data_IF_430145035655
#
_entry.id   IF_430145035655
#
_cell.length_a   1.000
_cell.length_b   1.000
_cell.length_c   1.000
_cell.angle_alpha   90.00
_cell.angle_beta   90.00
_cell.angle_gamma   90.00
#
_symmetry.space_group_name_H-M   'P 1'
#
loop_
_entity.id
_entity.type
_entity.pdbx_description
1 polymer ?
#
# COMPACT_ATOMS: atom_id res chain seq x y z
N UNK A 1 25.72 -26.46 -1.40
CA UNK A 1 24.94 -27.18 -0.48
C UNK A 1 24.21 -28.39 -0.78
N UNK A 2 23.96 -29.50 0.25
CA UNK A 2 23.38 -30.42 -0.23
C UNK A 2 21.71 -30.15 -0.03
N UNK A 3 20.92 -30.71 -0.57
CA UNK A 3 19.57 -30.44 -0.15
C UNK A 3 18.66 -31.24 0.84
N UNK A 4 17.91 -31.16 1.41
CA UNK A 4 16.84 -32.18 2.49
C UNK A 4 15.86 -32.38 1.55
N UNK A 5 15.30 -33.36 1.51
CA UNK A 5 14.08 -33.61 0.62
C UNK A 5 13.04 -34.79 1.44
N UNK A 6 11.83 -34.25 1.57
CA UNK A 6 10.76 -34.53 2.59
C UNK A 6 9.62 -35.36 1.53
N UNK A 7 9.24 -36.02 1.54
CA UNK A 7 7.86 -36.15 1.07
C UNK A 7 6.71 -36.92 1.91
N UNK A 8 5.37 -36.92 1.11
CA UNK A 8 3.75 -37.52 1.91
C UNK A 8 3.77 -36.57 3.08
N UNK A 9 3.46 -37.36 4.25
CA UNK A 9 2.87 -36.85 5.70
C UNK A 9 3.88 -36.70 6.25
N UNK A 10 5.24 -36.81 6.65
CA UNK A 10 5.83 -35.77 7.18
C UNK A 10 6.67 -34.67 6.53
N UNK A 11 6.34 -34.47 5.49
CA UNK A 11 6.68 -33.13 5.17
C UNK A 11 5.23 -32.46 5.26
N UNK A 12 3.98 -32.53 4.70
CA UNK A 12 2.87 -32.08 5.28
C UNK A 12 2.57 -31.55 6.63
N UNK A 13 3.10 -32.38 7.22
CA UNK A 13 2.94 -32.01 9.05
C UNK A 13 3.95 -30.77 9.36
N UNK A 14 5.10 -30.68 8.73
CA UNK A 14 6.22 -30.30 9.30
C UNK A 14 5.43 -28.56 8.51
N UNK A 15 5.31 -28.59 7.10
CA UNK A 15 4.39 -27.23 6.33
C UNK A 15 3.31 -27.03 7.42
N UNK A 16 2.67 -27.75 7.87
CA UNK A 16 1.49 -27.63 8.68
C UNK A 16 1.63 -26.72 10.11
N UNK A 17 2.71 -27.27 10.61
CA UNK A 17 3.81 -26.81 11.99
C UNK A 17 3.73 -25.04 12.23
N UNK A 18 4.43 -24.87 10.93
CA UNK A 18 4.84 -24.07 10.25
C UNK A 18 4.05 -22.55 10.09
N UNK A 19 2.47 -23.31 8.97
CA UNK A 19 1.50 -22.55 8.89
C UNK A 19 0.74 -22.09 10.24
N UNK A 20 0.87 -23.40 11.23
CA UNK A 20 0.35 -23.10 12.55
C UNK A 20 0.96 -22.26 13.62
N UNK A 21 2.19 -21.92 13.26
CA UNK A 21 2.95 -21.51 14.32
C UNK A 21 2.62 -19.92 14.38
N UNK A 22 2.89 -19.38 12.63
CA UNK A 22 2.87 -17.99 12.06
C UNK A 22 1.03 -17.63 12.81
N UNK A 23 0.30 -18.71 12.29
CA UNK A 23 -1.45 -17.95 12.28
C UNK A 23 -1.71 -17.67 13.42
N UNK A 24 -0.87 -18.54 14.77
CA UNK A 24 -1.45 -18.52 15.84
C UNK A 24 -0.54 -17.62 16.62
N UNK A 25 0.36 -17.07 16.21
CA UNK A 25 0.97 -15.68 16.39
C UNK A 25 -0.05 -14.66 16.03
N UNK A 26 -0.27 -14.32 14.89
CA UNK A 26 -1.00 -13.51 14.09
C UNK A 26 -2.57 -13.34 14.65
N UNK A 27 -3.34 -14.57 14.82
CA UNK A 27 -5.16 -14.50 14.83
C UNK A 27 -5.23 -14.03 16.47
N UNK A 28 -4.06 -13.68 17.35
CA UNK A 28 -4.58 -13.08 18.64
C UNK A 28 -4.67 -11.71 18.90
N UNK A 29 -4.04 -11.04 17.74
CA UNK A 29 -4.88 -9.51 17.35
C UNK A 29 -6.35 -9.59 17.11
N UNK A 30 -6.79 -10.34 16.07
CA UNK A 30 -8.10 -10.04 15.67
C UNK A 30 -9.73 -9.83 16.49
N UNK A 31 -9.80 -8.65 15.98
CA UNK A 31 -11.32 -7.68 16.15
C UNK A 31 -10.73 -6.77 17.66
N UNK A 32 -11.84 -6.45 18.18
CA UNK A 32 -11.87 -5.60 19.08
C UNK A 32 -11.42 -5.59 20.49
N UNK A 33 -11.47 -7.06 20.64
CA UNK A 33 -10.87 -7.95 21.54
C UNK A 33 -9.57 -8.17 21.74
N UNK A 34 -8.86 -8.65 20.52
CA UNK A 34 -7.56 -9.06 20.02
C UNK A 34 -6.26 -8.09 20.81
N UNK A 35 -5.42 -9.25 21.45
CA UNK A 35 -4.20 -8.81 21.89
C UNK A 35 -3.13 -8.20 21.52
N UNK A 36 -2.56 -7.42 22.14
CA UNK A 36 -1.46 -7.14 21.72
C UNK A 36 -0.10 -7.56 21.52
N UNK A 37 0.75 -8.11 20.17
CA UNK A 37 1.89 -8.97 20.46
C UNK A 37 2.92 -8.09 20.63
N UNK A 38 4.23 -8.61 21.61
CA UNK A 38 5.65 -8.08 21.75
C UNK A 38 5.91 -8.84 20.79
N UNK A 39 7.31 -7.93 20.26
CA UNK A 39 8.00 -8.61 18.98
C UNK A 39 9.52 -7.95 20.02
N UNK A 40 10.72 -8.55 20.01
CA UNK A 40 11.99 -8.45 20.56
C UNK A 40 12.54 -7.19 19.58
N UNK A 41 13.30 -6.73 20.20
CA UNK A 41 14.35 -5.58 18.88
C UNK A 41 15.41 -6.05 19.28
N UNK A 42 16.15 -5.81 18.14
CA UNK A 42 18.20 -5.93 18.80
C UNK A 42 18.36 -5.08 19.56
N UNK A 43 17.70 -3.76 19.70
CA UNK A 43 18.35 -2.68 19.83
C UNK A 43 16.99 -1.78 20.68
N UNK A 44 17.01 -0.77 21.77
CA UNK A 44 16.00 -0.23 22.02
C UNK A 44 14.65 -0.92 22.53
N UNK A 45 13.58 -0.43 22.50
CA UNK A 45 12.59 -0.90 23.27
C UNK A 45 11.56 -2.34 22.52
N UNK A 46 10.71 -2.75 23.20
CA UNK A 46 10.66 -4.04 22.18
C UNK A 46 9.43 -2.91 21.59
N UNK A 47 8.73 -3.80 19.95
CA UNK A 47 7.86 -3.25 19.77
C UNK A 47 6.64 -3.81 19.72
N UNK A 48 5.13 -3.13 19.98
CA UNK A 48 3.64 -3.56 20.28
C UNK A 48 2.77 -3.39 19.52
N UNK A 49 2.40 -4.25 19.00
CA UNK A 49 1.89 -4.20 17.47
C UNK A 49 0.32 -5.18 17.95
N UNK A 50 -1.05 -4.42 17.27
CA UNK A 50 -1.80 -5.50 16.65
C UNK A 50 -1.86 -5.47 15.19
N UNK A 51 -1.35 -5.01 14.65
CA UNK A 51 -1.14 -5.06 12.74
C UNK A 51 -0.55 -6.74 12.86
N UNK A 52 -1.44 -7.38 11.97
CA UNK A 52 -1.18 -8.80 11.48
C UNK A 52 0.38 -9.29 10.46
N UNK A 53 0.45 -8.14 9.61
CA UNK A 53 1.93 -7.91 8.59
C UNK A 53 3.12 -8.28 9.93
N UNK A 54 2.41 -6.39 11.01
CA UNK A 54 4.09 -6.79 11.40
C UNK A 54 4.47 -7.95 11.82
N UNK A 55 3.40 -8.78 12.92
CA UNK A 55 3.56 -10.02 13.62
C UNK A 55 3.92 -11.06 12.44
N UNK A 56 3.67 -10.90 11.20
CA UNK A 56 3.74 -12.10 10.67
C UNK A 56 5.03 -12.06 9.95
N UNK A 57 5.84 -10.90 9.73
CA UNK A 57 6.87 -10.27 9.44
C UNK A 57 8.33 -10.70 10.19
N UNK A 58 7.94 -10.94 11.52
CA UNK A 58 9.13 -11.20 12.57
C UNK A 58 9.14 -12.83 12.73
N UNK A 59 8.00 -13.83 11.97
CA UNK A 59 8.08 -14.86 12.25
C UNK A 59 8.91 -15.89 11.51
N UNK A 60 10.05 -16.28 12.25
CA UNK A 60 11.39 -16.79 11.49
C UNK A 60 11.17 -18.15 12.06
N UNK A 61 10.56 -19.67 11.54
CA UNK A 61 11.26 -20.65 12.42
C UNK A 61 12.36 -21.26 11.86
N UNK A 62 13.25 -22.05 13.16
CA UNK A 62 14.39 -23.00 13.00
C UNK A 62 14.73 -24.27 12.33
N UNK A 63 13.30 -25.23 12.13
CA UNK A 63 13.64 -25.65 10.81
C UNK A 63 13.32 -25.26 9.82
N UNK A 64 14.16 -25.62 8.93
CA UNK A 64 13.70 -25.16 7.28
C UNK A 64 12.55 -25.12 6.61
N UNK A 65 11.66 -26.61 6.95
CA UNK A 65 10.70 -26.82 6.22
C UNK A 65 9.04 -26.51 7.37
N UNK A 66 9.12 -26.16 8.30
CA UNK A 66 8.36 -25.58 9.54
C UNK A 66 8.41 -23.95 8.74
N UNK A 67 9.59 -23.50 8.89
CA UNK A 67 9.73 -22.17 8.19
C UNK A 67 9.47 -21.84 6.51
N UNK A 68 9.44 -23.01 6.13
CA UNK A 68 9.14 -22.66 4.26
C UNK A 68 7.42 -22.47 4.13
N UNK A 69 6.42 -23.03 5.53
CA UNK A 69 5.61 -23.46 5.23
C UNK A 69 4.55 -21.67 6.32
N UNK A 70 5.76 -20.94 7.13
CA UNK A 70 5.65 -19.56 7.58
C UNK A 70 6.19 -18.68 6.53
N UNK A 71 6.51 -19.36 5.90
CA UNK A 71 6.57 -17.86 4.93
C UNK A 71 6.00 -17.98 3.83
N UNK A 72 5.03 -19.16 3.82
CA UNK A 72 3.71 -19.36 2.29
C UNK A 72 2.90 -18.53 2.74
N UNK A 73 2.15 -18.60 4.48
CA UNK A 73 1.43 -17.59 5.00
C UNK A 73 1.95 -16.25 5.07
N UNK A 74 3.41 -15.85 5.45
CA UNK A 74 3.71 -14.64 5.06
C UNK A 74 3.06 -14.02 3.79
N UNK A 75 3.43 -14.54 2.81
CA UNK A 75 3.09 -14.34 1.78
C UNK A 75 1.25 -13.96 1.59
N UNK A 76 0.85 -14.81 2.11
CA UNK A 76 -0.92 -14.44 1.82
C UNK A 76 -1.28 -13.48 2.67
N UNK A 77 -0.35 -12.88 3.86
CA UNK A 77 -0.54 -11.96 4.55
C UNK A 77 0.09 -10.56 3.87
N UNK A 78 1.33 -10.30 3.25
CA UNK A 78 1.68 -9.45 2.88
C UNK A 78 0.82 -9.12 1.59
N UNK A 79 0.52 -9.99 0.33
CA UNK A 79 -0.28 -9.48 -0.24
C UNK A 79 -1.76 -9.22 -0.50
N UNK A 80 -2.28 -9.69 0.59
CA UNK A 80 -3.48 -8.40 1.39
C UNK A 80 -3.07 -7.16 1.59
N UNK A 81 -2.33 -7.12 2.57
CA UNK A 81 -1.54 -5.58 2.69
C UNK A 81 -1.36 -5.13 1.43
N UNK A 82 -0.49 -5.48 0.24
CA UNK A 82 -1.05 -4.61 -0.58
C UNK A 82 -1.55 -3.90 -1.87
N UNK A 83 -2.49 -5.24 -1.34
CA UNK A 83 -3.74 -5.12 -2.26
C UNK A 83 -5.16 -3.78 -1.07
N UNK A 84 -5.23 -4.56 -0.04
CA UNK A 84 -6.09 -3.77 0.42
C UNK A 84 -5.89 -2.73 1.65
N UNK A 85 -4.63 -2.47 2.04
CA UNK A 85 -3.75 -2.23 3.23
C UNK A 85 -4.43 -2.60 4.63
N UNK A 86 -5.63 -3.68 4.51
CA UNK A 86 -6.29 -4.19 5.82
C UNK A 86 -6.65 -5.60 5.77
N UNK A 87 -6.98 -6.23 6.59
CA UNK A 87 -7.60 -7.72 6.28
C UNK A 87 -6.49 -8.70 6.13
N UNK A 88 -5.03 -8.12 6.99
CA UNK A 88 -4.27 -9.25 6.62
C UNK A 88 -4.06 -9.87 7.54
N UNK A 89 -5.03 -10.22 9.24
CA UNK A 89 -5.05 -11.06 10.07
C UNK A 89 -6.21 -11.80 9.64
N UNK A 90 -7.25 -11.61 8.93
CA UNK A 90 -8.66 -12.59 8.40
C UNK A 90 -8.12 -13.21 7.58
N UNK A 91 -7.00 -12.78 6.30
CA UNK A 91 -6.70 -13.40 5.57
C UNK A 91 -5.78 -14.90 5.61
N UNK A 92 -4.79 -14.22 6.87
CA UNK A 92 -3.74 -15.15 7.90
C UNK A 92 -5.16 -16.74 8.62
N UNK A 93 -5.99 -16.15 9.18
CA UNK A 93 -7.01 -17.27 9.69
C UNK A 93 -7.44 -18.04 8.66
N UNK A 94 -8.20 -17.40 7.35
CA UNK A 94 -8.68 -18.24 6.47
C UNK A 94 -7.85 -18.88 5.66
N UNK A 95 -6.31 -18.87 5.51
CA UNK A 95 -5.38 -19.61 5.28
C UNK A 95 -5.23 -20.96 6.04
N UNK A 96 -4.93 -20.61 7.49
CA UNK A 96 -4.74 -21.29 8.58
C UNK A 96 -6.29 -22.73 8.67
N UNK A 97 -7.10 -22.16 8.25
CA UNK A 97 -8.31 -22.93 7.96
C UNK A 97 -8.59 -23.83 7.05
N UNK A 98 -8.23 -23.62 5.64
CA UNK A 98 -8.22 -24.12 4.61
C UNK A 98 -6.95 -24.78 4.53
N UNK A 99 -6.17 -24.63 4.80
CA UNK A 99 -4.78 -25.86 5.21
C UNK A 99 -5.33 -26.44 6.10
N UNK A 100 -5.40 -27.02 7.50
CA UNK A 100 -6.02 -27.41 8.38
C UNK A 100 -6.96 -28.85 7.24
N UNK A 101 -7.54 -28.06 7.38
CA UNK A 101 -8.94 -29.23 6.80
C UNK A 101 -8.77 -29.91 5.16
N UNK A 102 -7.43 -29.06 4.70
CA UNK A 102 -7.30 -29.28 2.87
C UNK A 102 -6.25 -30.37 3.29
N UNK A 103 -5.62 -30.62 4.62
CA UNK A 103 -4.41 -31.50 4.83
C UNK A 103 -5.25 -32.57 5.17
N UNK A 104 -6.63 -32.54 5.90
CA UNK A 104 -6.70 -33.42 6.71
C UNK A 104 -7.95 -34.46 5.98
N UNK A 105 -8.53 -33.43 4.42
CA UNK A 105 -9.01 -34.00 3.47
C UNK A 105 -7.83 -35.16 2.25
N UNK A 106 -6.77 -34.90 2.55
CA UNK A 106 -5.75 -35.17 1.53
C UNK A 106 -4.94 -36.69 2.18
N UNK A 107 -4.84 -36.23 3.55
CA UNK A 107 -4.28 -37.70 4.52
C UNK A 107 -5.76 -38.45 4.45
N UNK A 108 -6.81 -38.37 4.30
CA UNK A 108 -8.15 -39.26 4.04
C UNK A 108 -8.24 -39.93 2.21
N UNK A 109 -7.26 -39.79 1.46
CA UNK A 109 -7.16 -40.40 0.44
C UNK A 109 -7.99 -39.51 -0.79
N UNK A 110 -8.18 -38.06 -0.53
CA UNK A 110 -9.00 -37.26 -1.73
C UNK A 110 -7.51 -36.93 -2.09
N UNK A 111 -8.06 -36.79 -3.58
CA UNK A 111 -7.05 -35.95 -4.29
C UNK A 111 -6.92 -34.95 -4.45
N UNK A 112 -5.51 -34.05 -3.95
CA UNK A 112 -5.13 -32.50 -4.04
C UNK A 112 -6.05 -31.61 -5.28
N UNK A 113 -5.50 -32.16 -5.95
CA UNK A 113 -5.96 -31.18 -7.57
C UNK A 113 -7.65 -30.82 -7.79
N UNK A 114 -8.29 -32.42 -7.65
CA UNK A 114 -9.85 -31.98 -7.36
C UNK A 114 -10.50 -31.35 -6.39
N UNK A 115 -9.69 -31.19 -4.76
CA UNK A 115 -9.90 -30.13 -3.80
C UNK A 115 -9.55 -29.04 -4.56
N UNK A 116 -8.29 -28.92 -4.69
CA UNK A 116 -8.49 -27.88 -5.35
C UNK A 116 -9.13 -26.94 -6.14
N UNK A 117 -9.57 -27.52 -7.19
CA UNK A 117 -10.58 -27.14 -7.98
C UNK A 117 -11.94 -26.47 -7.16
N UNK A 118 -12.65 -27.89 -6.13
CA UNK A 118 -13.62 -27.16 -5.73
C UNK A 118 -13.29 -25.94 -4.74
N UNK A 119 -12.33 -26.20 -3.97
CA UNK A 119 -12.08 -24.07 -3.66
C UNK A 119 -12.04 -23.12 -4.62
N UNK A 120 -11.41 -23.45 -5.39
CA UNK A 120 -10.98 -22.29 -6.41
C UNK A 120 -12.91 -22.00 -6.66
N UNK A 121 -13.35 -22.94 -7.14
CA UNK A 121 -15.03 -22.88 -7.31
C UNK A 121 -15.57 -21.74 -6.50
N UNK A 122 -15.84 -22.53 -5.33
CA UNK A 122 -16.08 -21.65 -4.12
C UNK A 122 -15.84 -20.71 -3.80
N UNK A 123 -14.88 -20.18 -3.88
CA UNK A 123 -13.94 -19.01 -3.75
C UNK A 123 -14.76 -17.87 -4.75
N UNK A 124 -14.89 -18.18 -6.12
CA UNK A 124 -15.39 -17.19 -7.21
C UNK A 124 -17.13 -17.27 -6.48
N UNK A 125 -17.71 -18.21 -5.96
CA UNK A 125 -18.99 -17.76 -5.86
C UNK A 125 -19.03 -17.00 -4.36
N UNK A 126 -18.12 -16.95 -3.43
CA UNK A 126 -18.03 -16.32 -1.92
C UNK A 126 -17.96 -15.22 -2.80
N UNK A 127 -17.24 -14.89 -3.21
CA UNK A 127 -16.17 -13.79 -4.18
C UNK A 127 -17.94 -12.90 -4.61
N UNK A 128 -18.44 -13.55 -5.65
CA UNK A 128 -19.46 -12.71 -6.23
C UNK A 128 -20.86 -12.45 -5.53
N UNK A 129 -20.90 -13.21 -3.80
CA UNK A 129 -22.06 -13.37 -2.68
C UNK A 129 -21.65 -11.74 -2.94
N UNK A 130 -20.42 -11.76 -1.84
CA UNK A 130 -20.15 -10.55 -1.58
C UNK A 130 -20.04 -9.18 -1.95
N UNK A 131 -19.44 -8.94 -3.41
CA UNK A 131 -20.21 -7.89 -4.14
C UNK A 131 -21.62 -7.36 -4.58
N UNK A 132 -22.47 -9.09 -4.57
CA UNK A 132 -23.64 -8.71 -4.36
C UNK A 132 -24.50 -8.40 -2.96
N UNK A 133 -23.51 -8.06 -1.96
CA UNK A 133 -23.92 -7.53 -0.58
C UNK A 133 -23.10 -6.64 -0.17
N UNK A 134 -22.65 -5.80 -1.51
CA UNK A 134 -21.84 -4.81 -1.32
C UNK A 134 -22.85 -3.39 -1.25
N UNK A 135 -22.21 -2.25 -0.57
CA UNK A 135 -23.03 -1.23 -0.60
C UNK A 135 -22.53 -0.14 -0.38
N UNK A 136 -22.44 0.90 -1.59
CA UNK A 136 -21.59 2.04 -2.06
C UNK A 136 -21.71 2.91 -0.38
N UNK A 137 -20.85 3.70 -0.41
CA UNK A 137 -20.52 4.42 0.75
C UNK A 137 -20.98 6.06 -0.03
N UNK A 138 -22.13 6.64 0.68
CA UNK A 138 -22.98 7.76 0.12
C UNK A 138 -22.29 9.26 1.16
N UNK A 139 -22.09 9.11 1.95
CA UNK A 139 -21.75 9.76 3.16
C UNK A 139 -20.60 9.92 4.00
N UNK A 140 -20.78 11.33 4.57
CA UNK A 140 -19.21 11.32 5.59
C UNK A 140 -19.33 10.49 6.74
N UNK A 141 -20.73 10.42 7.45
CA UNK A 141 -20.61 9.51 8.54
C UNK A 141 -20.27 7.95 8.20
N UNK A 142 -20.77 7.39 6.81
CA UNK A 142 -20.01 6.23 6.80
C UNK A 142 -18.54 5.54 6.28
N UNK A 143 -18.14 6.78 5.52
CA UNK A 143 -16.81 6.88 5.98
C UNK A 143 -15.99 6.98 7.57
N UNK A 144 -16.42 7.96 8.22
CA UNK A 144 -15.96 8.15 9.85
C UNK A 144 -16.09 6.58 10.29
N UNK A 145 -17.35 5.69 9.90
CA UNK A 145 -17.59 4.63 10.71
C UNK A 145 -16.90 3.45 9.98
N UNK A 146 -16.63 3.33 8.76
CA UNK A 146 -15.40 2.76 8.69
C UNK A 146 -13.67 3.01 8.90
N UNK A 147 -13.35 3.87 9.02
CA UNK A 147 -12.37 4.51 9.76
C UNK A 147 -11.95 4.19 11.19
N UNK A 148 -12.74 4.47 11.89
CA UNK A 148 -13.23 4.27 13.85
C UNK A 148 -12.98 2.84 13.36
N UNK A 149 -13.71 2.03 13.12
CA UNK A 149 -13.92 0.35 13.23
C UNK A 149 -12.14 -0.33 12.32
N UNK A 150 -11.59 0.34 11.37
CA UNK A 150 -10.14 0.04 11.11
C UNK A 150 -9.09 0.73 12.24
N UNK A 151 -9.43 1.44 12.95
CA UNK A 151 -9.06 2.48 13.62
C UNK A 151 -9.08 1.84 14.89
N UNK A 152 -9.59 0.52 15.13
CA UNK A 152 -9.67 -0.32 16.44
C UNK A 152 -10.82 0.51 17.71
N UNK A 153 -11.37 1.13 17.04
CA UNK A 153 -12.99 1.84 17.68
C UNK A 153 -12.25 2.87 18.11
N UNK A 154 -11.70 3.83 17.31
CA UNK A 154 -10.84 5.40 17.64
C UNK A 154 -11.84 6.22 16.87
N UNK A 155 -12.75 6.46 17.55
CA UNK A 155 -14.18 7.84 16.73
C UNK A 155 -12.71 9.05 16.70
N UNK A 156 -11.82 9.78 17.07
CA UNK A 156 -11.09 10.56 17.17
C UNK A 156 -10.39 10.40 15.44
N UNK A 157 -9.20 9.28 15.57
CA UNK A 157 -9.11 9.04 13.84
C UNK A 157 -10.02 9.10 12.92
N UNK A 158 -10.95 8.20 13.55
CA UNK A 158 -12.32 7.78 12.41
C UNK A 158 -12.88 9.52 12.01
N UNK A 159 -12.91 10.20 12.83
CA UNK A 159 -12.87 11.58 12.68
C UNK A 159 -12.32 12.78 11.55
N UNK A 160 -10.75 12.47 12.17
CA UNK A 160 -9.94 13.01 11.09
C UNK A 160 -9.89 12.36 9.35
N UNK A 161 -9.97 11.46 9.59
CA UNK A 161 -9.44 10.73 8.50
C UNK A 161 -11.41 11.15 7.57
N UNK A 162 -12.35 11.18 8.07
CA UNK A 162 -13.66 11.48 7.18
C UNK A 162 -13.50 13.21 6.96
N UNK A 163 -13.11 14.16 7.94
CA UNK A 163 -12.70 15.47 7.59
C UNK A 163 -11.62 15.83 6.34
N UNK A 164 -10.50 15.02 6.76
CA UNK A 164 -9.32 14.90 5.36
C UNK A 164 -10.26 14.56 3.97
N UNK A 165 -10.74 13.56 4.09
CA UNK A 165 -11.57 12.80 2.61
C UNK A 165 -12.83 14.09 2.19
N UNK A 166 -13.35 14.95 3.29
CA UNK A 166 -14.41 16.04 2.81
C UNK A 166 -13.35 17.07 1.95
N UNK A 167 -12.30 17.48 2.53
CA UNK A 167 -11.84 18.50 2.22
C UNK A 167 -10.84 18.18 0.82
N UNK A 168 -10.10 17.55 0.87
CA UNK A 168 -9.41 16.77 -0.67
C UNK A 168 -10.49 15.90 -1.43
N UNK A 169 -11.81 15.47 -1.34
CA UNK A 169 -12.61 14.69 -2.09
C UNK A 169 -12.03 12.90 -2.41
N UNK A 170 -13.13 12.36 -3.09
CA UNK A 170 -13.03 10.89 -2.99
C UNK A 170 -11.67 10.49 -3.74
N UNK A 171 -11.03 11.05 -4.00
CA UNK A 171 -9.30 10.82 -5.39
C UNK A 171 -8.49 11.91 -4.84
N UNK A 172 -8.91 12.74 -3.59
CA UNK A 172 -8.05 13.51 -3.07
C UNK A 172 -6.56 12.66 -2.26
N UNK A 173 -4.98 13.02 -2.24
CA UNK A 173 -4.48 12.49 -1.39
C UNK A 173 -4.28 12.70 0.07
N UNK A 174 -4.22 11.42 0.60
CA UNK A 174 -4.20 11.95 2.86
C UNK A 174 -2.80 11.21 3.29
N UNK A 175 -2.28 11.78 3.65
CA UNK A 175 -0.72 11.46 4.13
C UNK A 175 -1.03 11.51 5.80
N UNK A 176 -0.04 10.68 6.31
CA UNK A 176 -0.08 10.67 7.69
C UNK A 176 1.62 10.56 8.16
N UNK A 177 2.17 11.74 8.99
CA UNK A 177 2.79 12.12 9.38
C UNK A 177 2.93 12.03 11.30
N UNK A 178 4.43 12.45 11.79
CA UNK A 178 4.11 12.37 12.93
C UNK A 178 4.30 14.02 13.38
N UNK A 179 3.17 14.36 14.16
CA UNK A 179 3.34 15.40 14.94
C UNK A 179 4.47 15.65 16.21
N UNK A 180 5.16 16.51 15.85
CA UNK A 180 6.00 17.16 16.85
C UNK A 180 5.04 17.20 18.74
N UNK A 181 4.16 17.80 18.72
CA UNK A 181 3.62 17.47 20.13
C UNK A 181 2.29 16.87 20.18
N UNK A 182 1.85 16.67 21.48
CA UNK A 182 0.79 15.51 21.81
C UNK A 182 -0.67 15.71 21.25
N UNK A 183 -0.58 16.81 20.54
CA UNK A 183 -2.14 16.52 19.51
C UNK A 183 -2.16 16.26 18.33
N UNK A 184 -2.80 15.62 17.64
CA UNK A 184 -3.82 15.08 16.61
C UNK A 184 -4.24 16.54 15.79
N UNK A 185 -3.77 16.62 14.29
CA UNK A 185 -4.47 17.52 13.84
C UNK A 185 -4.25 17.70 11.97
N UNK A 186 -5.16 18.05 11.52
CA UNK A 186 -4.83 17.64 10.03
C UNK A 186 -5.01 19.24 9.30
N UNK A 187 -4.12 19.44 8.70
CA UNK A 187 -4.03 20.53 7.68
C UNK A 187 -3.76 19.91 6.21
N UNK A 188 -4.05 21.17 5.12
CA UNK A 188 -4.24 20.39 3.92
C UNK A 188 -2.71 21.81 3.42
N UNK A 189 -2.45 20.63 2.59
CA UNK A 189 -0.99 21.60 1.81
C UNK A 189 -1.37 21.36 0.51
N UNK A 190 -0.56 22.60 -0.41
CA UNK A 190 -0.42 21.90 -1.52
C UNK A 190 0.34 21.12 -1.94
N UNK A 191 -0.03 19.91 -2.85
CA UNK A 191 0.68 18.87 -3.20
C UNK A 191 0.08 18.02 -3.98
N UNK A 192 1.32 16.70 -4.45
CA UNK A 192 0.51 16.03 -5.55
C UNK A 192 1.25 14.87 -5.27
N UNK A 193 0.31 13.83 -6.01
CA UNK A 193 0.65 12.65 -5.88
C UNK A 193 0.57 12.03 -7.48
N UNK A 194 1.66 10.96 -8.36
CA UNK A 194 1.50 10.68 -9.17
C UNK A 194 2.15 9.21 -9.15
N UNK A 195 1.50 8.21 -9.74
CA UNK A 195 1.83 6.50 -10.29
C UNK A 195 2.72 5.85 -11.11
N UNK A 196 4.05 6.55 -10.08
CA UNK A 196 5.31 6.26 -10.63
C UNK A 196 6.15 5.80 -9.17
N UNK A 197 6.58 4.57 -8.67
CA UNK A 197 7.27 4.73 -8.02
C UNK A 197 8.90 4.24 -7.70
N UNK A 198 9.94 4.12 -7.14
CA UNK A 198 11.09 4.13 -6.98
C UNK A 198 11.84 3.65 -7.75
N UNK A 199 12.49 3.69 -8.59
CA UNK A 199 13.38 2.47 -9.99
C UNK A 199 13.70 1.42 -9.05
N UNK A 200 14.83 1.02 -8.00
CA UNK A 200 15.15 0.29 -6.98
C UNK A 200 15.21 0.63 -5.66
N UNK A 201 14.48 -0.87 -4.71
CA UNK A 201 14.00 -1.07 -3.47
C UNK A 201 15.09 -0.60 -2.97
N UNK A 202 16.48 0.16 -3.37
CA UNK A 202 17.60 0.11 -2.75
C UNK A 202 17.54 1.63 -2.26
N UNK A 203 16.75 2.49 -2.70
CA UNK A 203 16.67 3.65 -2.50
C UNK A 203 15.95 3.86 -1.17
N UNK A 204 14.89 2.74 -0.71
CA UNK A 204 14.05 2.53 0.85
C UNK A 204 15.09 2.95 1.74
N UNK A 205 14.16 3.74 2.75
CA UNK A 205 14.29 4.64 3.75
C UNK A 205 14.05 4.34 4.93
N UNK A 206 12.15 4.03 5.16
CA UNK A 206 12.42 3.33 6.17
C UNK A 206 11.94 1.76 5.06
N UNK A 207 12.45 0.63 5.67
CA UNK A 207 12.21 -0.69 5.37
C UNK A 207 11.04 -1.36 6.25
N UNK A 208 10.65 -0.73 7.03
CA UNK A 208 9.26 -1.24 7.63
C UNK A 208 7.45 -0.86 6.54
N UNK A 209 8.10 0.08 6.23
CA UNK A 209 6.62 0.52 5.05
C UNK A 209 7.14 0.32 3.91
N UNK A 210 8.42 -0.35 3.42
CA UNK A 210 9.16 -0.32 2.11
C UNK A 210 8.98 0.99 1.56
N UNK A 211 9.30 2.01 1.78
CA UNK A 211 9.26 3.71 1.42
C UNK A 211 10.33 4.60 1.26
N UNK A 212 10.22 5.02 0.33
CA UNK A 212 11.72 6.53 0.53
C UNK A 212 10.57 7.58 1.04
N UNK A 213 11.58 7.99 1.76
CA UNK A 213 11.43 9.65 2.67
C UNK A 213 12.02 10.27 2.54
N UNK A 214 12.00 11.55 2.16
CA UNK A 214 12.86 12.37 1.87
C UNK A 214 11.88 13.84 2.45
N UNK A 215 13.04 14.31 3.82
CA UNK A 215 12.97 16.02 3.73
C UNK A 215 13.54 16.79 3.17
N UNK A 216 12.58 17.93 3.29
CA UNK A 216 12.99 19.16 2.30
C UNK A 216 14.11 18.68 1.18
N UNK A 217 13.58 18.11 0.06
CA UNK A 217 14.48 17.53 -1.03
C UNK A 217 14.52 18.80 -2.11
N UNK A 218 15.31 18.31 -2.69
CA UNK A 218 15.39 19.24 -4.26
C UNK A 218 14.90 18.63 -4.91
N UNK A 219 14.45 18.59 -6.19
CA UNK A 219 13.52 17.55 -7.12
C UNK A 219 14.33 18.42 -8.77
N UNK A 220 14.57 17.53 -9.40
CA UNK A 220 15.42 17.43 -10.39
C UNK A 220 14.10 16.89 -11.59
N UNK A 221 13.59 17.82 -12.11
CA UNK A 221 12.77 17.38 -13.24
C UNK A 221 13.67 17.64 -15.12
N UNK A 222 13.63 16.55 -15.61
CA UNK A 222 13.98 15.74 -16.78
C UNK A 222 13.14 14.99 -17.56
N UNK A 223 13.38 15.44 -18.93
CA UNK A 223 12.31 15.28 -19.82
C UNK A 223 13.10 14.18 -20.47
N UNK A 224 14.22 13.62 -20.54
CA UNK A 224 14.98 12.39 -21.29
C UNK A 224 15.19 11.09 -20.30
N UNK A 225 16.03 10.47 -21.37
CA UNK A 225 16.65 9.51 -20.00
C UNK A 225 18.02 9.31 -19.40
N UNK A 226 18.14 9.39 -18.44
CA UNK A 226 19.68 9.75 -17.95
C UNK A 226 20.24 8.25 -17.93
N UNK A 227 21.01 7.81 -18.59
CA UNK A 227 21.65 7.03 -19.16
C UNK A 227 23.89 6.95 -18.42
N UNK A 228 24.07 7.99 -18.71
CA UNK A 228 25.46 8.86 -18.25
C UNK A 228 25.37 9.23 -16.82
N UNK A 229 26.35 8.74 -16.01
CA UNK A 229 26.98 9.75 -14.15
C UNK A 229 27.26 10.99 -14.41
N UNK A 230 28.20 11.02 -15.77
CA UNK A 230 28.69 12.56 -16.01
C UNK A 230 27.91 13.48 -16.07
N UNK A 231 26.60 13.35 -16.88
CA UNK A 231 25.60 14.49 -17.01
C UNK A 231 24.62 14.85 -15.64
N UNK A 232 25.11 13.86 -14.57
CA UNK A 232 24.30 14.34 -13.19
C UNK A 232 25.38 14.91 -12.29
N UNK A 233 26.94 14.49 -12.60
CA UNK A 233 27.62 14.66 -11.62
C UNK A 233 27.78 16.34 -11.18
N UNK A 234 27.28 17.69 -12.19
CA UNK A 234 27.46 18.72 -11.51
C UNK A 234 26.35 19.12 -11.24
N UNK A 235 24.78 18.46 -10.82
CA UNK A 235 23.72 18.74 -10.01
C UNK A 235 24.48 17.93 -8.79
N UNK A 236 24.49 16.75 -8.87
CA UNK A 236 24.81 15.68 -7.56
C UNK A 236 25.81 17.11 -6.47
N UNK A 237 26.92 16.84 -7.08
CA UNK A 237 28.35 17.90 -6.46
C UNK A 237 27.37 18.88 -5.67
N UNK A 238 26.78 19.96 -6.30
CA UNK A 238 25.58 20.90 -6.16
C UNK A 238 25.03 20.44 -4.67
N UNK A 239 24.13 19.21 -5.01
CA UNK A 239 23.44 19.41 -3.86
C UNK A 239 23.81 18.62 -2.56
N UNK A 240 25.03 17.88 -2.93
CA UNK A 240 25.62 16.71 -1.42
C UNK A 240 26.35 18.16 -0.95
N UNK A 241 26.58 19.25 -1.32
CA UNK A 241 26.95 20.42 -0.47
C UNK A 241 25.98 20.82 0.66
N UNK A 242 24.88 20.90 0.14
CA UNK A 242 23.61 21.61 0.65
C UNK A 242 23.44 20.52 1.71
N UNK A 243 23.89 19.36 1.69
CA UNK A 243 23.13 17.94 2.79
C UNK A 243 21.67 17.59 2.49
N UNK A 244 20.93 18.48 1.15
CA UNK A 244 19.68 18.16 1.19
C UNK A 244 19.50 17.08 0.26
N UNK A 245 18.67 16.24 0.40
CA UNK A 245 18.23 15.05 -0.45
C UNK A 245 18.26 15.41 -2.18
N UNK A 246 18.25 14.53 -2.54
CA UNK A 246 17.40 15.01 -4.18
C UNK A 246 16.38 13.72 -4.80
N UNK A 247 15.56 14.35 -5.49
CA UNK A 247 14.23 13.55 -5.82
C UNK A 247 15.15 13.52 -7.59
N UNK A 248 15.15 13.05 -8.33
CA UNK A 248 15.29 13.02 -10.05
C UNK A 248 13.69 12.20 -10.30
N UNK A 249 13.23 13.01 -11.01
CA UNK A 249 11.76 12.47 -11.95
C UNK A 249 12.20 13.03 -13.44
N UNK A 250 12.76 11.61 -14.17
CA UNK A 250 13.12 11.67 -15.62
C UNK A 250 12.22 10.54 -16.37
N UNK A 251 12.32 10.65 -17.98
CA UNK A 251 11.65 9.68 -18.64
C UNK A 251 11.95 8.55 -18.01
N UNK A 252 13.54 7.96 -17.80
CA UNK A 252 14.04 7.05 -17.25
C UNK A 252 15.67 7.76 -16.62
N UNK A 253 15.96 6.38 -15.58
CA UNK A 253 17.37 6.05 -15.17
C UNK A 253 17.63 5.17 -15.05
N UNK A 254 18.76 4.92 -16.28
CA UNK A 254 19.18 3.66 -16.74
C UNK A 254 20.50 3.44 -16.44
N UNK A 255 20.65 1.92 -16.73
CA UNK A 255 22.41 1.42 -16.87
C UNK A 255 23.26 2.43 -15.51
N UNK A 256 24.34 2.50 -16.22
CA UNK A 256 25.71 3.35 -15.53
C UNK A 256 25.19 4.06 -14.57
N UNK A 257 24.46 5.25 -14.91
CA UNK A 257 23.96 6.13 -14.00
C UNK A 257 22.79 5.38 -12.84
N UNK A 258 21.99 4.96 -13.21
CA UNK A 258 20.84 4.11 -11.81
C UNK A 258 21.70 3.08 -11.04
N UNK A 259 23.02 2.39 -11.42
CA UNK A 259 23.48 1.50 -10.95
C UNK A 259 24.72 2.31 -9.87
N UNK A 260 25.12 3.25 -10.36
CA UNK A 260 26.11 4.40 -9.31
C UNK A 260 25.00 5.04 -8.11
N UNK A 261 23.67 5.40 -8.69
CA UNK A 261 23.20 5.85 -7.59
C UNK A 261 22.35 5.33 -6.71
N UNK A 262 22.27 3.97 -6.86
CA UNK A 262 22.27 2.66 -6.00
C UNK A 262 23.30 2.62 -4.64
N UNK A 263 24.34 2.46 -5.17
CA UNK A 263 25.74 2.27 -4.62
C UNK A 263 26.00 3.17 -3.90
N UNK A 264 26.35 4.70 -4.40
CA UNK A 264 26.38 5.79 -2.86
C UNK A 264 25.10 6.07 -2.36
N UNK A 265 24.23 5.89 -2.82
CA UNK A 265 22.97 5.39 -1.68
C UNK A 265 23.40 4.87 -0.55
N UNK A 266 23.65 3.21 -1.00
CA UNK A 266 23.87 2.56 -0.04
C UNK A 266 24.81 2.77 0.74
N UNK A 267 26.02 3.62 -0.16
CA UNK A 267 27.11 3.86 1.12
C UNK A 267 26.80 4.84 1.87
N UNK A 268 25.93 6.09 1.82
CA UNK A 268 25.34 6.71 2.37
C UNK A 268 25.84 8.25 1.97
N UNK A 269 26.71 8.31 1.19
CA UNK A 269 27.47 9.42 0.44
C UNK A 269 26.21 10.17 -0.28
N UNK A 270 25.00 9.94 -0.91
CA UNK A 270 24.25 10.48 -1.33
C UNK A 270 22.98 9.80 -0.79
N UNK A 271 21.80 11.28 -0.43
CA UNK A 271 20.70 11.18 -0.27
C UNK A 271 19.91 11.23 -1.43
N UNK A 272 19.72 10.28 -2.17
CA UNK A 272 18.87 10.44 -3.89
C UNK A 272 17.97 9.03 -3.62
N UNK A 273 16.94 9.49 -4.76
CA UNK A 273 15.60 8.47 -5.13
C UNK A 273 15.48 8.72 -6.77
N UNK A 274 15.36 7.70 -7.62
CA UNK A 274 14.86 8.34 -8.78
C UNK A 274 13.75 7.38 -8.82
N UNK A 275 12.92 8.23 -9.58
CA UNK A 275 11.29 8.09 -10.37
C UNK A 275 11.40 8.24 -11.87
N UNK A 276 10.53 7.31 -12.14
CA UNK A 276 9.82 7.93 -14.21
C UNK A 276 8.91 9.06 -13.72
N UNK A 277 9.19 9.97 -15.10
CA UNK A 277 7.90 10.83 -14.93
C UNK A 277 6.69 10.41 -15.33
N UNK A 278 5.61 10.81 -14.81
CA UNK A 278 4.12 10.39 -15.23
C UNK A 278 3.99 10.58 -16.54
N UNK A 279 2.74 10.01 -16.74
CA UNK A 279 2.60 9.57 -18.62
C UNK A 279 3.14 9.50 -19.66
N UNK A 280 3.42 10.21 -20.64
CA UNK A 280 4.00 9.91 -21.82
C UNK A 280 3.80 10.38 -22.96
N UNK A 281 4.80 10.79 -23.71
CA UNK A 281 4.84 11.91 -24.95
C UNK A 281 4.63 13.42 -24.63
N UNK A 282 3.50 13.97 -25.31
CA UNK A 282 3.17 15.27 -24.82
C UNK A 282 2.87 15.31 -23.35
N UNK A 283 1.99 14.27 -23.10
CA UNK A 283 1.56 14.58 -21.49
C UNK A 283 2.24 14.44 -20.69
N UNK A 284 3.73 13.64 -21.19
CA UNK A 284 4.46 13.75 -20.04
C UNK A 284 5.44 14.95 -19.66
N UNK A 285 5.81 15.51 -20.33
CA UNK A 285 6.17 17.01 -20.93
C UNK A 285 4.93 18.23 -19.82
N UNK A 286 3.76 18.17 -20.08
CA UNK A 286 2.35 19.33 -19.78
C UNK A 286 2.91 18.50 -17.72
N UNK A 287 2.75 17.23 -17.57
CA UNK A 287 2.86 16.57 -16.30
C UNK A 287 3.74 17.42 -15.48
N UNK A 288 5.25 17.31 -15.95
CA UNK A 288 6.68 17.20 -15.54
C UNK A 288 6.44 19.09 -15.56
N UNK A 289 5.37 19.70 -16.16
CA UNK A 289 5.62 21.66 -16.07
C UNK A 289 4.47 21.50 -14.93
N UNK A 290 3.51 20.63 -14.84
CA UNK A 290 2.56 20.55 -13.91
C UNK A 290 3.61 20.23 -12.05
N UNK A 291 4.13 19.38 -12.24
CA UNK A 291 5.16 19.00 -10.87
C UNK A 291 6.33 20.29 -10.72
N UNK A 292 6.40 21.24 -12.08
CA UNK A 292 7.76 22.09 -12.44
C UNK A 292 6.89 23.08 -11.55
N UNK A 293 5.67 23.54 -11.62
CA UNK A 293 5.32 24.82 -11.24
C UNK A 293 4.71 24.82 -9.71
N UNK A 294 4.52 23.17 -9.45
CA UNK A 294 4.15 23.01 -8.23
C UNK A 294 5.25 23.14 -6.82
N UNK A 295 6.44 22.90 -7.44
CA UNK A 295 7.55 22.68 -6.99
C UNK A 295 8.35 23.99 -6.60
N UNK A 296 8.05 25.07 -7.57
CA UNK A 296 9.07 25.62 -8.14
C UNK A 296 10.36 25.84 -9.16
N UNK A 297 10.63 24.48 -9.25
CA UNK A 297 11.61 24.20 -10.58
C UNK A 297 11.12 24.41 -12.00
N UNK A 298 12.67 24.19 -12.78
CA UNK A 298 12.55 24.01 -13.96
C UNK A 298 12.37 22.94 -14.50
N UNK A 299 11.74 22.45 -15.74
CA UNK A 299 12.09 21.27 -16.42
C UNK A 299 13.20 21.66 -17.62
N UNK A 300 14.02 20.71 -16.67
CA UNK A 300 15.20 20.38 -18.02
C UNK A 300 15.02 19.88 -19.05
N UNK A 301 14.48 20.74 -20.69
CA UNK A 301 14.25 20.00 -21.70
C UNK A 301 15.38 20.80 -22.50
N UNK A 302 15.93 19.71 -23.41
CA UNK A 302 17.06 20.66 -24.75
C UNK A 302 16.34 20.63 -25.94
N UNK A 303 14.42 21.00 -25.81
CA UNK A 303 14.32 21.14 -26.79
C UNK A 303 13.80 22.89 -26.23
N UNK A 304 14.17 23.24 -24.74
CA UNK A 304 13.98 24.52 -24.08
C UNK A 304 15.56 25.16 -24.23
N UNK A 305 16.51 24.56 -25.08
CA UNK A 305 17.89 24.75 -24.64
C UNK A 305 18.40 24.61 -23.09
N UNK A 306 17.75 23.63 -22.69
CA UNK A 306 18.84 23.82 -21.37
C UNK A 306 19.39 22.47 -21.50
N UNK A 307 20.21 21.81 -20.61
CA UNK A 307 21.22 20.90 -20.65
C UNK A 307 21.42 20.37 -19.13
N UNK A 308 21.35 19.45 -18.99
CA UNK A 308 21.79 18.40 -17.59
C UNK A 308 22.76 19.06 -16.64
N UNK A 309 23.78 18.83 -17.66
CA UNK A 309 24.85 19.85 -17.31
C UNK A 309 25.40 21.04 -16.91
N UNK A 310 24.63 21.65 -16.95
CA UNK A 310 24.55 23.26 -17.13
C UNK A 310 23.38 23.82 -15.83
N UNK A 311 22.59 22.52 -15.39
CA UNK A 311 21.90 22.50 -14.47
C UNK A 311 22.42 23.37 -13.27
N UNK A 312 21.20 24.21 -12.16
CA UNK A 312 22.11 25.13 -11.40
C UNK A 312 21.16 24.95 -10.14
N UNK A 313 20.98 25.06 -8.79
CA UNK A 313 20.60 24.85 -7.53
C UNK A 313 18.98 25.54 -7.99
N UNK A 314 19.20 26.60 -8.76
CA UNK A 314 17.58 27.36 -8.44
C UNK A 314 17.10 27.10 -9.52
N UNK A 315 17.57 26.04 -10.33
CA UNK A 315 16.54 25.36 -11.62
C UNK A 315 15.59 24.09 -10.97
N UNK A 316 16.27 23.64 -9.55
CA UNK A 316 15.63 22.63 -9.30
C UNK A 316 14.59 23.06 -8.13
N UNK A 317 13.55 22.29 -8.37
CA UNK A 317 11.96 22.58 -7.35
C UNK A 317 12.73 21.88 -6.11
N UNK A 318 11.91 22.02 -5.21
CA UNK A 318 11.74 22.10 -3.57
C UNK A 318 10.44 21.77 -2.92
N UNK A 319 10.52 20.70 -1.92
CA UNK A 319 9.45 20.40 -1.23
C UNK A 319 9.61 20.51 0.17
N UNK A 320 8.32 20.25 0.98
CA UNK A 320 9.01 19.96 2.37
C UNK A 320 9.16 18.58 2.92
N UNK A 321 8.40 17.91 1.92
CA UNK A 321 8.35 16.15 1.91
C UNK A 321 8.29 15.21 0.64
N UNK A 322 8.74 14.72 0.77
CA UNK A 322 8.31 13.69 -0.30
C UNK A 322 8.36 12.03 -0.51
N UNK A 323 7.71 11.48 -0.23
CA UNK A 323 7.44 9.96 -0.17
C UNK A 323 7.59 8.88 -1.36
N UNK A 324 8.30 7.90 -1.39
CA UNK A 324 8.11 7.13 -2.62
C UNK A 324 7.72 5.46 -2.55
N UNK A 325 6.68 4.92 -2.30
CA UNK A 325 6.03 3.55 -2.36
C UNK A 325 7.11 2.74 -3.59
N UNK A 326 6.54 2.05 -3.92
CA UNK A 326 6.67 0.91 -5.13
C UNK A 326 6.37 1.43 -6.33
N UNK A 327 5.03 1.99 -6.13
CA UNK A 327 3.73 2.41 -7.26
C UNK A 327 3.63 3.35 -7.86
N UNK A 328 3.69 4.66 -6.24
CA UNK A 328 3.41 6.27 -6.40
C UNK A 328 4.56 6.69 -5.62
N UNK A 329 4.54 8.01 -6.40
CA UNK A 329 5.44 9.30 -5.55
C UNK A 329 4.27 10.41 -5.07
N UNK A 330 4.69 10.59 -4.17
CA UNK A 330 3.88 11.75 -3.24
C UNK A 330 4.28 12.97 -2.45
N UNK A 331 4.32 14.58 -3.26
CA UNK A 331 5.02 15.40 -3.15
C UNK A 331 4.26 16.48 -1.98
N UNK A 332 4.80 16.93 -0.76
CA UNK A 332 3.63 17.30 -0.07
C UNK A 332 4.67 18.67 0.23
N UNK A 333 3.93 19.85 0.40
CA UNK A 333 4.40 21.09 0.58
C UNK A 333 5.32 21.91 -0.81
N UNK A 334 4.36 21.45 -1.74
CA UNK A 334 5.46 22.21 -2.68
C UNK A 334 5.66 23.66 -2.89
N UNK A 335 7.18 24.17 -2.96
CA UNK A 335 7.54 25.01 -2.37
C UNK A 335 7.54 26.53 -3.93
N UNK A 336 6.39 26.00 -4.99
CA UNK A 336 6.01 26.73 -5.98
C UNK A 336 5.03 28.13 -5.40
N UNK A 337 4.98 29.13 -6.62
CA UNK A 337 3.93 29.86 -6.07
C UNK A 337 2.55 29.94 -6.60
N UNK A 338 1.81 30.17 -5.45
CA UNK A 338 0.52 29.91 -5.21
C UNK A 338 0.00 30.73 -6.84
N UNK A 339 0.25 31.85 -6.82
CA UNK A 339 -0.43 32.72 -8.15
C UNK A 339 0.06 31.92 -9.35
N UNK A 340 1.13 31.33 -9.99
CA UNK A 340 1.77 30.36 -10.47
C UNK A 340 0.92 29.08 -11.03
N UNK A 341 0.55 28.42 -9.68
CA UNK A 341 -0.28 27.13 -9.54
C UNK A 341 -1.75 27.62 -9.98
N UNK A 342 -2.45 28.73 -9.62
CA UNK A 342 -3.83 28.97 -9.50
C UNK A 342 -3.82 29.24 -11.19
N UNK A 343 -2.99 30.19 -12.30
CA UNK A 343 -2.65 30.43 -13.41
C UNK A 343 -2.62 28.70 -14.27
N UNK A 344 -1.90 27.95 -13.56
CA UNK A 344 -1.86 26.66 -14.01
C UNK A 344 -3.18 26.01 -14.51
N UNK A 345 -3.74 25.52 -13.09
CA UNK A 345 -5.14 25.26 -12.59
C UNK A 345 -6.12 26.05 -13.53
N UNK A 346 -5.91 27.54 -13.97
CA UNK A 346 -6.85 28.12 -14.69
C UNK A 346 -6.54 27.30 -16.42
N UNK A 347 -5.28 27.09 -16.48
CA UNK A 347 -5.16 27.14 -18.23
C UNK A 347 -5.71 25.49 -18.24
N UNK A 348 -5.58 24.82 -17.35
CA UNK A 348 -6.33 23.27 -17.64
C UNK A 348 -7.56 23.13 -17.53
N UNK A 349 -8.82 23.99 -16.51
CA UNK A 349 -9.99 24.20 -16.65
C UNK A 349 -10.11 24.46 -18.45
N UNK A 350 -9.63 25.69 -18.67
CA UNK A 350 -9.43 26.60 -20.24
C UNK A 350 -9.44 25.33 -21.50
N UNK A 351 -8.34 24.33 -21.05
CA UNK A 351 -8.20 23.19 -21.97
C UNK A 351 -9.39 22.16 -21.95
N UNK A 352 -9.81 21.88 -20.88
CA UNK A 352 -10.78 21.17 -20.36
C UNK A 352 -12.41 21.98 -21.41
N UNK A 353 -12.89 22.73 -21.59
CA UNK A 353 -13.94 23.58 -21.79
C UNK A 353 -13.66 24.03 -23.18
N UNK A 354 -12.63 23.51 -24.00
CA UNK A 354 -12.06 23.78 -24.93
C UNK A 354 -12.07 22.11 -26.00
N UNK A 355 -11.99 20.93 -25.17
CA UNK A 355 -11.63 19.52 -25.66
C UNK A 355 -12.84 19.36 -26.33
N UNK A 356 -13.06 18.72 -27.59
CA UNK A 356 -13.96 17.89 -28.35
C UNK A 356 -13.99 16.48 -27.71
N UNK A 357 -12.60 15.89 -27.26
CA UNK A 357 -12.51 14.47 -27.12
C UNK A 357 -12.52 14.10 -25.57
N UNK A 358 -13.46 13.60 -25.60
CA UNK A 358 -13.72 12.66 -23.65
C UNK A 358 -13.07 12.09 -23.33
N UNK A 359 -11.79 11.27 -24.44
CA UNK A 359 -10.67 10.91 -23.60
C UNK A 359 -9.46 11.93 -22.92
N UNK A 360 -9.32 12.89 -24.16
CA UNK A 360 -8.80 14.20 -23.18
C UNK A 360 -9.17 14.72 -21.83
N UNK A 361 -10.40 14.84 -22.24
CA UNK A 361 -11.04 16.12 -21.13
C UNK A 361 -11.08 14.78 -19.41
N UNK A 362 -11.04 13.70 -20.04
CA UNK A 362 -10.64 12.72 -18.33
C UNK A 362 -9.39 13.04 -17.80
N UNK A 363 -8.25 12.82 -19.18
CA UNK A 363 -6.77 13.08 -18.96
C UNK A 363 -6.53 14.08 -18.18
N UNK A 364 -7.25 15.30 -18.77
CA UNK A 364 -7.16 16.82 -17.99
C UNK A 364 -7.69 17.09 -16.72
N UNK A 365 -8.82 16.11 -16.39
CA UNK A 365 -9.74 16.65 -15.28
C UNK A 365 -8.63 15.69 -14.39
N UNK A 366 -8.18 14.42 -14.66
CA UNK A 366 -7.10 13.82 -13.94
C UNK A 366 -5.74 14.92 -13.39
N UNK A 367 -5.47 15.44 -14.04
CA UNK A 367 -4.34 16.27 -14.22
C UNK A 367 -4.93 17.56 -13.17
N UNK A 368 -5.72 18.36 -13.35
CA UNK A 368 -6.88 19.03 -12.28
C UNK A 368 -6.82 18.90 -11.27
N UNK A 369 -7.52 17.52 -10.78
CA UNK A 369 -7.56 16.66 -9.93
C UNK A 369 -6.40 17.32 -8.87
N UNK A 370 -5.02 16.42 -9.31
CA UNK A 370 -3.91 16.24 -8.91
C UNK A 370 -3.29 17.33 -8.08
N UNK A 371 -3.43 19.04 -9.35
CA UNK A 371 -2.88 20.17 -8.93
C UNK A 371 -3.41 20.84 -8.05
N UNK A 372 -4.98 20.20 -7.89
CA UNK A 372 -5.85 21.51 -7.40
C UNK A 372 -6.78 21.23 -5.85
N UNK A 373 -6.73 19.70 -6.13
CA UNK A 373 -7.28 18.73 -4.95
C UNK A 373 -6.18 18.89 -3.49
N UNK A 374 -5.18 19.80 -3.85
CA UNK A 374 -3.63 19.61 -2.53
C UNK A 374 -3.82 17.87 -1.84
N UNK A 375 -3.08 17.79 -0.86
CA UNK A 375 -2.27 16.83 -0.10
C UNK A 375 -2.92 17.11 1.30
N UNK A 376 -3.81 16.40 1.63
CA UNK A 376 -4.33 16.50 3.45
C UNK A 376 -2.98 15.71 4.23
N UNK A 377 -2.43 16.11 4.95
CA UNK A 377 -1.63 16.06 5.76
C UNK A 377 -2.25 15.96 7.41
N UNK A 378 -2.32 14.12 7.83
CA UNK A 378 -2.78 14.00 9.02
C UNK A 378 -1.47 14.02 9.70
N UNK A 379 -1.02 14.84 11.16
CA UNK A 379 -0.57 14.62 12.12
C UNK A 379 -0.68 14.51 13.23
N UNK A 380 -0.05 13.22 13.38
CA UNK A 380 -0.32 12.08 14.48
C UNK A 380 0.36 12.74 15.73
N UNK A 381 -0.37 12.55 17.02
CA UNK A 381 0.46 13.49 18.00
C UNK A 381 0.45 12.09 19.26
N UNK A 382 0.98 11.92 19.76
CA UNK A 382 1.05 10.59 21.38
C UNK A 382 2.67 11.23 22.41
N UNK A 383 2.15 10.43 23.65
CA UNK A 383 3.20 11.08 24.85
C UNK A 383 4.48 10.47 24.91
N UNK A 384 4.53 9.03 23.92
CA UNK A 384 5.59 8.19 24.06
C UNK A 384 6.15 7.98 22.26
N UNK A 385 7.05 7.97 21.78
CA UNK A 385 7.90 7.72 20.43
C UNK A 385 7.11 6.37 19.89
N UNK A 386 6.78 5.17 21.06
CA UNK A 386 6.19 3.79 20.89
C UNK A 386 5.10 3.96 20.32
N UNK A 387 4.13 4.97 21.32
CA UNK A 387 2.92 5.03 21.25
C UNK A 387 1.91 6.15 19.71
N UNK A 388 3.24 6.90 19.47
CA UNK A 388 3.32 7.41 18.17
C UNK A 388 3.08 6.63 17.05
N UNK A 389 4.21 5.76 16.84
CA UNK A 389 4.66 4.95 15.94
C UNK A 389 2.75 3.84 16.09
N UNK A 390 2.54 3.22 16.98
CA UNK A 390 1.98 2.65 17.00
C UNK A 390 0.43 2.96 16.58
N UNK A 391 0.05 4.22 17.23
CA UNK A 391 -1.30 5.08 16.34
C UNK A 391 -0.80 5.52 15.06
N UNK A 392 0.11 6.24 14.43
CA UNK A 392 0.24 6.14 13.01
C UNK A 392 0.20 4.87 12.32
N UNK A 393 0.37 3.64 12.38
CA UNK A 393 0.46 2.63 11.76
C UNK A 393 -1.31 2.50 11.83
N UNK A 394 -1.82 2.49 12.50
CA UNK A 394 -3.53 2.37 13.29
C UNK A 394 -4.01 3.23 12.59
N UNK A 395 -3.53 4.72 12.39
CA UNK A 395 -4.38 5.80 10.83
C UNK A 395 -3.99 5.13 9.61
N UNK A 396 -2.67 4.85 9.51
CA UNK A 396 -2.45 4.67 8.03
C UNK A 396 -3.50 3.44 7.45
N UNK A 397 -3.25 2.71 8.52
CA UNK A 397 -4.32 1.21 8.02
C UNK A 397 -5.50 1.49 7.94
N UNK A 398 -6.35 2.30 8.94
CA UNK A 398 -7.47 3.18 8.68
C UNK A 398 -7.86 3.70 7.38
N UNK A 399 -6.97 4.75 6.86
CA UNK A 399 -6.62 5.33 5.61
C UNK A 399 -7.03 4.16 4.41
N UNK A 400 -5.86 3.51 4.60
CA UNK A 400 -6.56 2.75 3.37
C UNK A 400 -7.55 1.85 3.13
N UNK A 401 -8.05 1.11 4.84
CA UNK A 401 -9.62 0.68 4.54
C UNK A 401 -10.43 1.71 4.31
N UNK A 402 -10.57 2.88 4.51
CA UNK A 402 -11.54 3.44 3.82
C UNK A 402 -11.32 4.19 2.22
N UNK A 403 -10.34 4.12 1.97
CA UNK A 403 -10.17 4.46 0.34
C UNK A 403 -10.84 2.77 -0.06
N UNK A 404 -10.25 2.03 -0.30
CA UNK A 404 -11.28 0.25 -0.31
C UNK A 404 -12.59 0.77 0.01
N UNK A 405 -12.70 0.71 1.00
CA UNK A 405 -14.75 1.14 0.92
C UNK A 405 -15.33 2.38 0.60
N UNK A 406 -14.41 2.95 -0.19
CA UNK A 406 -15.13 4.28 -0.92
C UNK A 406 -15.06 3.74 -2.09
N UNK A 407 -14.18 2.90 -2.93
CA UNK A 407 -14.12 1.96 -4.12
C UNK A 407 -15.02 1.28 -4.41
N UNK A 408 -14.84 -0.13 -3.24
CA UNK A 408 -15.99 -1.09 -3.66
C UNK A 408 -17.24 -1.08 -2.64
N UNK A 409 -16.93 -0.55 -2.01
CA UNK A 409 -18.45 -0.05 -0.66
C UNK A 409 -17.94 -1.25 0.16
N UNK A 410 -18.94 -1.33 1.24
CA UNK A 410 -18.93 -1.98 2.46
C UNK A 410 -20.08 -3.34 2.30
N UNK A 411 -19.22 -3.89 3.44
CA UNK A 411 -20.02 -5.26 3.60
C UNK A 411 -20.24 -5.79 5.36
N UNK A 412 -21.35 -6.10 6.00
CA UNK A 412 -21.22 -5.93 7.25
C UNK A 412 -19.87 -6.98 7.86
N UNK A 413 -19.35 -6.25 8.96
CA UNK A 413 -18.39 -6.47 9.70
C UNK A 413 -18.54 -8.10 10.22
N UNK A 414 -17.55 -8.44 11.61
CA UNK A 414 -17.27 -8.78 12.62
C UNK A 414 -17.69 -10.44 11.82
N UNK A 415 -17.25 -10.65 10.44
CA UNK A 415 -17.07 -12.18 9.69
C UNK A 415 -18.36 -12.28 9.53
N UNK A 416 -19.85 -11.74 9.61
CA UNK A 416 -21.07 -11.93 9.29
C UNK A 416 -20.95 -11.87 8.07
N UNK A 417 -20.30 -11.16 6.78
CA UNK A 417 -20.50 -11.35 5.62
C UNK A 417 -20.36 -12.66 5.27
N UNK A 418 -18.89 -13.02 5.54
CA UNK A 418 -18.59 -14.48 4.95
C UNK A 418 -19.27 -15.33 5.66
N UNK A 419 -19.93 -15.31 6.74
CA UNK A 419 -20.87 -16.66 7.19
C UNK A 419 -22.43 -16.05 6.56
N UNK A 420 -22.81 -15.11 5.76
CA UNK A 420 -24.05 -15.06 5.34
C UNK A 420 -23.61 -15.78 3.58
N UNK A 421 -22.14 -15.61 3.16
CA UNK A 421 -21.68 -16.22 2.11
C UNK A 421 -22.14 -17.49 1.79
N UNK A 422 -21.71 -18.23 2.79
CA UNK A 422 -22.01 -19.49 2.91
C UNK A 422 -23.18 -20.71 2.73
N UNK A 423 -24.14 -19.64 2.72
CA UNK A 423 -25.52 -20.02 1.68
C UNK A 423 -25.50 -20.06 0.40
N UNK A 424 -24.90 -19.25 -0.39
CA UNK A 424 -24.77 -19.71 -1.91
C UNK A 424 -23.69 -20.65 -1.96
N UNK A 425 -23.02 -21.11 -1.50
CA UNK A 425 -22.69 -22.53 -1.75
C UNK A 425 -23.28 -23.71 -1.29
N UNK A 426 -24.69 -23.72 -1.43
CA UNK A 426 -25.72 -24.83 -1.36
C UNK A 426 -26.02 -24.61 -2.96
N UNK A 427 -26.75 -26.19 -2.85
CA UNK A 427 -27.13 -26.95 -4.53
C UNK A 427 -28.49 -25.90 -5.32
N UNK A 428 -27.67 -25.29 -6.32
CA UNK A 428 -28.88 -24.60 -7.02
C UNK A 428 -28.31 -22.95 -6.91
N UNK A 429 -27.80 -22.80 -6.08
CA UNK A 429 -27.42 -20.75 -5.40
C UNK A 429 -25.80 -20.75 -6.30
N UNK A 430 -25.47 -19.49 -6.82
CA UNK A 430 -24.66 -19.25 -6.73
C UNK A 430 -23.49 -19.85 -8.04
N UNK A 431 -24.09 -20.38 -8.80
CA UNK A 431 -23.72 -21.45 -9.84
C UNK A 431 -23.07 -22.70 -9.64
N UNK A 432 -23.34 -23.08 -8.10
CA UNK A 432 -23.01 -24.73 -7.08
C UNK A 432 -24.26 -25.23 -7.66
N UNK A 433 -23.53 -26.34 -8.94
CA UNK A 433 -24.58 -27.37 -9.28
C UNK A 433 -23.97 -28.62 -8.20
N UNK A 434 -25.22 -29.63 -8.40
CA UNK A 434 -24.73 -30.92 -7.84
C UNK A 434 -23.46 -31.35 -8.39
N UNK A 435 -23.27 -31.32 -9.71
CA UNK A 435 -21.66 -32.22 -9.58
C UNK A 435 -20.34 -31.59 -9.37
N UNK A 436 -20.81 -30.52 -8.80
CA UNK A 436 -19.50 -30.15 -8.28
C UNK A 436 -19.91 -29.75 -6.98
N UNK A 437 -20.78 -30.58 -6.46
CA UNK A 437 -20.76 -30.89 -4.85
C UNK A 437 -20.26 -32.49 -4.62
N UNK A 438 -20.42 -33.31 -5.78
CA UNK A 438 -19.72 -34.55 -5.89
C UNK A 438 -18.46 -34.67 -6.01
N UNK A 439 -17.47 -36.07 -5.27
CA UNK A 439 -16.54 -36.58 -5.34
C UNK A 439 -15.78 -35.34 -4.05
N UNK A 440 -14.64 -35.76 -4.87
CA UNK A 440 -13.24 -34.50 -4.50
C UNK A 440 -13.62 -33.04 -4.29
N UNK A 441 -14.22 -32.73 -5.69
CA UNK A 441 -14.49 -31.56 -5.91
C UNK A 441 -15.67 -30.55 -4.63
N UNK A 442 -16.71 -31.68 -4.15
CA UNK A 442 -17.53 -31.25 -3.25
C UNK A 442 -16.61 -30.86 -2.04
N UNK A 443 -15.51 -31.79 -1.64
CA UNK A 443 -15.17 -31.95 -0.36
C UNK A 443 -14.16 -30.39 -0.30
N UNK A 444 -13.77 -30.18 -1.38
CA UNK A 444 -12.98 -29.19 -1.33
C UNK A 444 -14.30 -27.78 -1.56
N UNK A 445 -15.05 -27.78 -1.41
CA UNK A 445 -16.33 -26.85 -1.31
C UNK A 445 -16.52 -26.74 0.23
N UNK A 446 -16.70 -28.21 0.74
CA UNK A 446 -16.90 -27.96 2.18
C UNK A 446 -15.60 -28.01 3.07
N UNK A 447 -14.13 -27.39 2.58
CA UNK A 447 -13.45 -26.55 3.20
C UNK A 447 -13.41 -25.56 3.09
N UNK A 448 -13.67 -24.64 1.97
CA UNK A 448 -14.44 -23.22 1.96
C UNK A 448 -15.13 -22.74 2.55
N UNK A 449 -16.43 -24.21 2.70
CA UNK A 449 -17.28 -23.61 3.96
C UNK A 449 -17.26 -23.71 5.21
N UNK A 450 -16.29 -24.54 5.57
CA UNK A 450 -15.95 -24.31 6.81
C UNK A 450 -15.20 -23.40 7.38
N UNK A 451 -13.88 -22.86 6.45
CA UNK A 451 -12.94 -21.99 6.80
C UNK A 451 -13.66 -20.86 7.28
N UNK A 452 -14.72 -20.30 6.23
CA UNK A 452 -15.45 -19.10 6.47
C UNK A 452 -16.55 -18.87 7.74
N UNK A 453 -16.44 -19.29 8.50
CA UNK A 453 -16.87 -19.58 10.10
C UNK A 453 -15.96 -18.90 10.68
N UNK A 454 -14.28 -19.17 10.68
CA UNK A 454 -13.14 -19.30 11.24
C UNK A 454 -12.90 -17.37 11.82
N UNK A 455 -13.31 -16.48 10.76
CA UNK A 455 -12.99 -14.97 10.94
C UNK A 455 -13.55 -14.52 12.01
N UNK A 456 -15.06 -14.95 12.08
CA UNK A 456 -16.23 -14.64 13.45
C UNK A 456 -16.15 -15.73 14.83
N UNK A 457 -15.24 -16.76 14.36
CA UNK A 457 -15.01 -17.84 15.60
C UNK A 457 -14.14 -17.08 15.99
N UNK A 458 -12.77 -17.05 15.53
CA UNK A 458 -11.89 -16.41 16.55
C UNK A 458 -11.45 -14.79 17.35
N UNK A 459 -12.67 -14.49 16.51
CA UNK A 459 -12.95 -12.83 17.10
C UNK A 459 -13.42 -13.40 18.35
N UNK A 460 -14.81 -14.07 18.56
CA UNK A 460 -15.73 -14.49 19.43
C UNK A 460 -14.64 -15.19 20.85
N UNK A 461 -13.72 -15.61 20.15
CA UNK A 461 -12.60 -16.74 21.03
C UNK A 461 -11.53 -15.45 21.89
N UNK A 462 -11.37 -14.19 21.40
CA UNK A 462 -10.49 -13.34 21.79
C UNK A 462 -11.09 -12.37 22.90
#
# INVERSE_FOLDING_TARGET
>A
MAKNIEFNVEARDKLKRGVDALANAVKVTLGPKGRNVVLDKKFGAPNITKDGVTVAKEVELKDPIENMGAQMVKEVASKTADVAGDGTTTATVLAQAMVREGLKNVAAGHNPMELKKGIDEATKVVVSALRGMSKDIADSKEIAQVATISSNGDDEVGKFIADAMEKVGKNGVITVEEAKGLETYLEVVEGMQFDRGYLSPYFVTDPDNMEVELENPYILLYDKKISSMKDLLPVLEQTVQTGRPLLIVAEDVEGEALATLVVNKIRGSLKVAAVKAPGFGDRRKAMLEDIAVLTGGTVISEERGYKLENTTLDMLGSAQKVSIDKDNTTIVDGNGDAALIKARVNQIKAQIENTTSDYDREKLQERLAKLSGGVAVLYVGAATEVEMKEKKDRVDDALHATKAAVEEGIVPGGGVALVRAISELEAGRGGINDELLKGDVGVGVAVVRKALEEPLRQIVYN
#
